data_IF_981854541816
#
_entry.id   IF_981854541816
#
_cell.length_a   1.000
_cell.length_b   1.000
_cell.length_c   1.000
_cell.angle_alpha   90.00
_cell.angle_beta   90.00
_cell.angle_gamma   90.00
#
_symmetry.space_group_name_H-M   'P 1'
#
loop_
_entity.id
_entity.type
_entity.pdbx_description
1 polymer ?
#
# COMPACT_ATOMS: atom_id res chain seq x y z
N UNK A 1 18.01 -35.90 -43.50
CA UNK A 1 17.97 -34.56 -43.30
C UNK A 1 17.09 -33.62 -42.25
N UNK A 2 15.70 -34.80 -42.09
CA UNK A 2 14.60 -34.52 -41.27
C UNK A 2 14.42 -34.45 -40.12
N UNK A 3 15.99 -34.49 -39.14
CA UNK A 3 15.22 -34.91 -37.66
C UNK A 3 15.80 -33.74 -37.07
N UNK A 4 16.88 -33.41 -37.25
CA UNK A 4 17.53 -31.81 -36.67
C UNK A 4 16.45 -30.57 -36.59
N UNK A 5 15.86 -30.27 -37.30
CA UNK A 5 14.51 -29.36 -37.39
C UNK A 5 13.35 -29.13 -36.39
N UNK A 6 12.97 -30.74 -36.23
CA UNK A 6 12.07 -31.22 -35.21
C UNK A 6 12.29 -30.82 -34.12
N UNK A 7 13.84 -31.15 -33.58
CA UNK A 7 14.39 -30.92 -32.19
C UNK A 7 14.68 -29.59 -31.67
N UNK A 8 14.43 -28.63 -32.58
CA UNK A 8 14.78 -27.19 -32.50
C UNK A 8 13.36 -26.61 -31.96
N UNK A 9 12.44 -26.88 -33.15
CA UNK A 9 10.79 -26.64 -32.69
C UNK A 9 10.59 -26.96 -31.46
N UNK A 10 10.54 -28.62 -31.24
CA UNK A 10 10.54 -28.61 -29.86
C UNK A 10 11.10 -28.01 -28.55
N UNK A 11 12.29 -27.98 -28.90
CA UNK A 11 13.14 -26.89 -28.21
C UNK A 11 12.82 -25.65 -27.75
N UNK A 12 11.97 -24.96 -29.02
CA UNK A 12 11.90 -23.54 -28.83
C UNK A 12 10.56 -23.38 -28.24
N UNK A 13 9.32 -24.31 -28.66
CA UNK A 13 8.06 -24.34 -28.15
C UNK A 13 8.40 -24.73 -26.09
N UNK A 14 9.35 -25.46 -25.94
CA UNK A 14 9.39 -25.85 -24.64
C UNK A 14 9.84 -24.74 -24.14
N UNK A 15 10.71 -24.02 -24.59
CA UNK A 15 11.45 -23.11 -23.97
C UNK A 15 10.63 -21.75 -23.89
N UNK A 16 10.20 -21.47 -25.10
CA UNK A 16 8.90 -20.69 -25.15
C UNK A 16 7.69 -20.68 -24.27
N UNK A 17 7.37 -21.61 -23.63
CA UNK A 17 6.13 -22.44 -22.32
C UNK A 17 6.88 -21.86 -21.42
N UNK A 18 8.29 -22.62 -21.13
CA UNK A 18 8.84 -21.73 -19.46
C UNK A 18 8.70 -20.70 -19.04
N UNK A 19 9.22 -19.73 -20.48
CA UNK A 19 9.65 -18.00 -20.49
C UNK A 19 8.30 -17.76 -20.14
N UNK A 20 6.94 -17.83 -20.87
CA UNK A 20 5.63 -17.98 -20.36
C UNK A 20 5.20 -17.80 -19.23
N UNK A 21 5.70 -19.32 -18.50
CA UNK A 21 5.19 -19.39 -17.44
C UNK A 21 5.57 -18.30 -16.46
N UNK A 22 7.15 -18.33 -16.45
CA UNK A 22 7.75 -17.40 -15.69
C UNK A 22 7.32 -16.08 -15.79
N UNK A 23 7.10 -15.60 -16.97
CA UNK A 23 6.56 -14.09 -17.17
C UNK A 23 5.09 -14.15 -16.56
N UNK A 24 4.53 -15.14 -15.96
CA UNK A 24 3.37 -14.83 -15.83
C UNK A 24 3.28 -15.54 -14.51
N UNK A 25 3.95 -15.47 -13.69
CA UNK A 25 4.04 -16.15 -12.16
C UNK A 25 4.97 -14.56 -11.65
N UNK A 26 6.15 -14.13 -12.71
CA UNK A 26 6.79 -12.63 -11.94
C UNK A 26 5.37 -11.97 -12.40
N UNK A 27 4.73 -11.42 -13.12
CA UNK A 27 3.44 -10.70 -13.25
C UNK A 27 2.37 -10.45 -12.08
N UNK A 28 1.81 -12.02 -11.94
CA UNK A 28 1.62 -12.54 -10.78
C UNK A 28 1.83 -12.11 -9.08
N UNK A 29 3.32 -12.09 -8.99
CA UNK A 29 3.87 -11.73 -8.14
C UNK A 29 4.28 -10.43 -7.92
N UNK A 30 4.32 -9.55 -8.59
CA UNK A 30 4.49 -8.09 -8.95
C UNK A 30 3.35 -7.07 -8.88
N UNK A 31 2.04 -7.87 -8.82
CA UNK A 31 0.91 -6.97 -9.39
C UNK A 31 0.78 -6.16 -8.07
N UNK A 32 1.01 -6.95 -7.23
CA UNK A 32 0.33 -5.85 -5.82
C UNK A 32 1.25 -4.95 -5.83
N UNK A 33 2.56 -4.33 -5.91
CA UNK A 33 3.40 -3.48 -6.22
C UNK A 33 2.90 -2.45 -7.24
N UNK A 34 2.86 -2.71 -8.20
CA UNK A 34 2.62 -2.01 -9.43
C UNK A 34 1.18 -1.45 -9.12
N UNK A 35 0.43 -2.21 -8.34
CA UNK A 35 -1.39 -1.69 -8.52
C UNK A 35 -1.07 -0.62 -7.46
N UNK A 36 -0.69 -0.54 -5.68
CA UNK A 36 -0.03 0.13 -5.48
C UNK A 36 0.99 1.62 -5.82
N UNK A 37 1.90 1.23 -6.20
CA UNK A 37 2.88 2.27 -6.88
C UNK A 37 1.48 2.94 -7.95
N UNK A 38 0.85 2.72 -8.41
CA UNK A 38 -0.17 3.09 -9.32
C UNK A 38 -1.09 4.17 -8.48
N UNK A 39 -1.76 3.60 -7.28
CA UNK A 39 -2.65 3.96 -5.97
C UNK A 39 -2.14 5.11 -6.03
N UNK A 40 -0.37 4.71 -4.94
CA UNK A 40 0.18 6.10 -4.42
C UNK A 40 -0.14 7.51 -5.66
N UNK A 41 1.02 6.97 -7.29
CA UNK A 41 0.58 8.05 -7.65
C UNK A 41 -0.67 9.21 -7.99
N UNK A 42 -1.77 8.15 -8.08
CA UNK A 42 -3.54 8.79 -8.27
C UNK A 42 -3.34 9.74 -7.17
N UNK A 43 -3.19 9.41 -6.16
CA UNK A 43 -3.64 10.23 -4.83
C UNK A 43 -2.54 10.96 -4.54
N UNK A 44 -1.50 10.96 -4.58
CA UNK A 44 -0.36 11.91 -4.39
C UNK A 44 0.27 13.04 -5.03
N UNK A 45 -0.48 12.78 -6.60
CA UNK A 45 -0.22 13.90 -7.69
C UNK A 45 -1.19 15.08 -7.32
N UNK A 46 -1.30 15.83 -6.56
CA UNK A 46 -1.82 17.38 -5.79
C UNK A 46 -0.38 17.92 -5.08
N UNK A 47 -0.82 19.23 -5.10
CA UNK A 47 0.34 20.20 -4.93
C UNK A 47 -0.20 20.43 -3.05
N UNK A 48 -1.73 20.12 -2.89
CA UNK A 48 -1.79 20.26 -1.54
C UNK A 48 -3.31 19.36 -1.19
N UNK A 49 -3.76 18.96 -0.02
CA UNK A 49 -4.84 18.24 0.63
C UNK A 49 -6.09 18.32 -0.19
N UNK A 50 -6.69 17.62 -1.18
CA UNK A 50 -7.93 17.88 -1.33
C UNK A 50 -8.70 17.07 -1.89
N UNK A 51 -10.41 17.02 -1.06
CA UNK A 51 -11.29 15.60 -1.10
C UNK A 51 -9.87 14.16 -0.85
N UNK A 52 -9.83 13.07 -1.60
CA UNK A 52 -9.26 11.78 -0.91
C UNK A 52 -8.20 11.68 -1.63
N UNK A 53 -7.13 13.14 -2.15
CA UNK A 53 -5.71 13.46 -2.30
C UNK A 53 -5.66 13.77 -1.89
N UNK A 54 -3.76 13.86 -1.80
CA UNK A 54 -2.68 14.61 -0.66
C UNK A 54 -1.13 14.42 -1.29
N UNK A 55 -0.35 15.66 -1.22
CA UNK A 55 1.19 15.00 -1.35
C UNK A 55 1.61 14.03 -0.57
N UNK A 56 2.66 12.81 -0.47
CA UNK A 56 3.24 12.57 0.02
C UNK A 56 3.61 13.12 1.53
N UNK A 57 3.25 12.72 2.80
CA UNK A 57 3.65 12.84 4.25
C UNK A 57 2.77 13.64 4.55
N UNK A 58 1.28 14.05 3.94
CA UNK A 58 0.55 14.71 4.08
C UNK A 58 -1.02 14.06 4.67
N UNK A 59 -1.87 14.12 5.33
CA UNK A 59 -3.17 13.27 6.12
C UNK A 59 -4.08 13.72 5.10
N UNK A 60 -4.99 13.42 4.59
CA UNK A 60 -6.05 12.76 3.78
C UNK A 60 -7.07 12.67 4.74
N UNK A 61 -8.33 13.71 5.35
CA UNK A 61 -9.29 13.42 6.17
C UNK A 61 -10.59 13.07 5.04
N UNK A 62 -10.86 12.35 4.96
CA UNK A 62 -12.59 12.32 4.89
C UNK A 62 -13.58 12.78 5.93
N UNK A 63 -14.01 13.31 6.00
CA UNK A 63 -15.24 13.84 6.86
C UNK A 63 -16.27 13.90 6.75
N UNK A 64 -16.60 12.98 5.47
CA UNK A 64 -18.13 12.67 5.08
C UNK A 64 -18.42 11.39 4.28
N UNK A 65 -19.28 10.32 4.83
CA UNK A 65 -19.47 9.06 4.44
C UNK A 65 -19.98 9.12 2.77
N UNK A 66 -18.94 8.36 2.31
CA UNK A 66 -19.20 7.87 1.31
C UNK A 66 -21.15 7.72 0.70
N UNK A 67 -21.26 8.81 -0.26
CA UNK A 67 -22.76 9.18 -0.44
C UNK A 67 -22.69 8.31 -1.59
N UNK A 68 -24.00 7.59 -2.32
CA UNK A 68 -24.47 6.58 -3.40
C UNK A 68 -23.82 7.04 -4.71
N UNK A 69 -22.86 7.86 -5.09
CA UNK A 69 -21.96 8.28 -5.86
C UNK A 69 -20.98 7.63 -6.02
N UNK A 70 -20.09 7.31 -4.77
CA UNK A 70 -18.82 6.88 -4.41
C UNK A 70 -18.39 5.97 -5.71
N UNK A 71 -17.32 5.86 -5.63
CA UNK A 71 -16.64 5.04 -6.71
C UNK A 71 -15.39 5.05 -6.44
N UNK A 72 -14.60 5.64 -5.83
CA UNK A 72 -12.88 5.45 -5.49
C UNK A 72 -12.89 4.62 -4.99
N UNK A 73 -13.17 3.24 -3.89
CA UNK A 73 -12.95 2.02 -3.22
C UNK A 73 -14.17 1.00 -3.77
N UNK A 74 -14.08 -0.37 -3.86
CA UNK A 74 -14.94 -1.20 -4.42
C UNK A 74 -15.81 -1.73 -3.43
N UNK A 75 -15.56 -1.24 -2.29
CA UNK A 75 -16.69 -1.32 -0.85
C UNK A 75 -16.29 -0.17 0.60
N UNK A 76 -17.42 0.87 0.38
CA UNK A 76 -17.21 2.20 0.94
C UNK A 76 -17.38 1.74 2.57
N UNK A 77 -16.74 1.80 3.01
CA UNK A 77 -16.96 1.34 5.25
C UNK A 77 -17.89 2.36 5.27
N UNK A 78 -18.83 2.45 5.50
CA UNK A 78 -20.57 3.09 6.15
C UNK A 78 -19.67 3.71 7.07
N UNK A 79 -18.88 2.63 8.38
CA UNK A 79 -18.98 2.60 9.77
C UNK A 79 -17.94 3.69 10.14
N UNK A 80 -17.42 3.76 9.47
CA UNK A 80 -15.60 4.75 10.51
C UNK A 80 -15.74 5.76 8.91
N UNK A 81 -14.82 7.10 9.54
CA UNK A 81 -14.33 7.91 8.94
C UNK A 81 -12.82 7.65 8.63
N UNK A 82 -12.19 7.87 7.52
CA UNK A 82 -11.14 7.44 7.06
C UNK A 82 -9.60 9.05 6.85
N UNK A 83 -9.33 8.53 7.35
CA UNK A 83 -7.81 9.40 7.39
C UNK A 83 -6.97 8.30 7.32
N UNK A 84 -5.92 8.99 6.02
CA UNK A 84 -4.94 8.19 5.54
C UNK A 84 -3.74 9.23 4.89
N UNK A 85 -2.24 8.31 5.15
CA UNK A 85 -1.48 8.98 4.38
C UNK A 85 -0.19 7.98 3.66
N UNK A 86 0.51 8.45 2.65
CA UNK A 86 1.41 7.95 1.86
C UNK A 86 2.46 8.43 2.61
N UNK A 87 3.57 7.65 3.20
CA UNK A 87 4.89 8.27 3.93
C UNK A 87 5.93 7.12 2.78
N UNK A 88 7.19 8.32 2.57
CA UNK A 88 7.82 7.71 1.95
C UNK A 88 9.46 7.76 2.93
N UNK A 89 9.63 6.97 3.57
CA UNK A 89 10.87 6.25 4.46
C UNK A 89 11.74 5.94 3.98
N UNK A 90 11.88 6.41 2.58
CA UNK A 90 13.28 6.06 1.98
C UNK A 90 14.43 6.83 2.39
N UNK A 91 14.00 8.35 2.56
CA UNK A 91 15.26 8.80 3.42
C UNK A 91 15.31 9.21 4.87
N UNK A 92 14.32 9.60 5.31
CA UNK A 92 14.26 9.37 7.22
C UNK A 92 12.70 8.60 7.28
N UNK A 93 13.01 8.28 8.49
CA UNK A 93 11.56 8.09 9.54
C UNK A 93 10.81 9.21 9.46
N UNK A 94 9.27 8.55 9.87
CA UNK A 94 8.41 9.62 9.58
C UNK A 94 7.71 9.58 11.44
N UNK A 95 7.50 10.21 12.31
CA UNK A 95 6.79 10.42 13.61
C UNK A 95 5.56 10.45 13.38
N UNK A 96 4.49 9.74 14.11
CA UNK A 96 3.37 9.19 13.64
C UNK A 96 2.70 9.87 14.75
N UNK A 97 1.57 11.06 15.45
CA UNK A 97 1.44 10.61 16.65
C UNK A 97 -0.25 10.22 16.43
N UNK A 98 -0.85 9.82 17.27
CA UNK A 98 -1.83 9.47 17.39
C UNK A 98 -2.81 10.25 18.52
N UNK A 99 -3.68 11.24 18.58
CA UNK A 99 -4.60 11.33 19.80
C UNK A 99 -5.06 10.78 20.58
N UNK A 100 -5.47 11.06 21.79
CA UNK A 100 -6.19 10.12 22.70
C UNK A 100 -7.78 10.05 22.24
N UNK A 101 -7.94 9.28 21.37
CA UNK A 101 -9.29 8.33 21.38
C UNK A 101 -10.76 8.68 22.19
N UNK A 102 -10.28 8.50 23.19
CA UNK A 102 -11.20 8.89 24.35
C UNK A 102 -12.41 7.59 24.17
N UNK A 103 -11.51 6.46 24.36
CA UNK A 103 -12.64 5.03 24.10
C UNK A 103 -13.19 4.67 22.76
N UNK A 104 -13.49 5.58 21.78
CA UNK A 104 -13.78 5.47 20.39
C UNK A 104 -13.05 4.13 19.69
N UNK A 105 -13.79 3.74 19.04
CA UNK A 105 -13.03 2.59 17.90
C UNK A 105 -12.63 2.97 16.79
N UNK A 106 -11.26 2.97 16.92
CA UNK A 106 -10.48 3.24 15.95
C UNK A 106 -9.48 1.91 15.77
N UNK A 107 -8.93 2.30 14.12
CA UNK A 107 -7.71 1.22 13.78
C UNK A 107 -7.14 2.21 13.53
N UNK A 108 -5.54 2.12 12.93
CA UNK A 108 -4.32 2.30 12.10
C UNK A 108 -3.62 1.62 11.18
N UNK A 109 -3.80 0.73 10.25
CA UNK A 109 -3.58 -0.64 9.86
C UNK A 109 -2.73 0.17 8.84
N UNK A 110 -0.99 -0.04 9.16
CA UNK A 110 0.04 -0.11 8.47
C UNK A 110 0.71 -0.39 7.88
N UNK A 111 0.33 -0.08 5.92
CA UNK A 111 0.84 -1.15 5.39
C UNK A 111 1.95 -0.84 4.61
N UNK A 112 2.83 -1.97 4.12
CA UNK A 112 3.92 -2.02 2.70
C UNK A 112 2.92 -1.78 1.49
N UNK A 113 4.27 -1.67 0.50
CA UNK A 113 3.92 -1.74 -1.39
C UNK A 113 3.94 -2.71 -1.54
N UNK A 114 3.91 -3.91 -0.47
CA UNK A 114 3.55 -5.17 -0.83
C UNK A 114 1.66 -5.70 -0.20
N UNK A 115 1.36 -4.45 0.05
CA UNK A 115 0.02 -4.50 1.19
C UNK A 115 0.34 -5.69 2.38
N UNK A 116 1.34 -5.93 2.66
CA UNK A 116 1.49 -6.32 4.36
C UNK A 116 1.09 -5.29 5.25
N UNK A 117 0.74 -6.10 6.18
CA UNK A 117 -0.40 -5.30 7.30
C UNK A 117 1.08 -5.65 8.23
N UNK A 118 1.63 -4.52 8.52
CA UNK A 118 2.56 -4.66 9.87
C UNK A 118 2.59 -4.40 10.94
N UNK A 119 1.37 -3.42 11.06
CA UNK A 119 1.15 -2.91 12.23
C UNK A 119 -0.28 -2.42 12.08
N UNK A 120 -1.55 -2.38 13.13
CA UNK A 120 -2.44 -1.83 13.93
C UNK A 120 -2.67 -1.57 14.67
N UNK A 121 -1.97 -0.10 15.18
CA UNK A 121 -2.80 0.31 16.57
C UNK A 121 -3.48 0.87 16.34
N UNK A 122 -4.66 1.03 17.65
CA UNK A 122 -5.93 0.98 18.05
C UNK A 122 -6.58 0.35 19.39
N UNK A 123 -7.60 0.17 19.15
CA UNK A 123 -8.85 -0.20 20.59
C UNK A 123 -8.38 -1.40 20.36
N UNK A 124 -8.22 -2.48 19.16
CA UNK A 124 -7.79 -3.99 20.15
C UNK A 124 -6.61 -3.98 20.46
N UNK A 125 -5.30 -3.38 19.95
CA UNK A 125 -4.16 -4.01 19.65
C UNK A 125 -3.17 -2.96 20.79
N UNK A 126 -3.40 -1.59 20.82
CA UNK A 126 -2.33 -0.93 21.59
C UNK A 126 -3.08 0.18 22.57
N UNK A 127 -4.49 0.23 22.45
CA UNK A 127 -5.25 0.80 23.13
C UNK A 127 -6.00 2.46 22.66
N UNK A 128 -6.68 3.26 23.63
CA UNK A 128 -6.96 4.09 22.59
C UNK A 128 -6.36 5.60 23.20
N UNK A 129 -5.97 5.45 24.16
CA UNK A 129 -4.91 6.71 24.70
C UNK A 129 -3.95 7.39 23.50
N UNK A 130 -3.42 8.47 23.78
CA UNK A 130 -2.84 9.14 22.84
C UNK A 130 -1.04 8.23 22.72
N UNK A 131 -0.65 7.98 21.22
CA UNK A 131 0.56 7.13 21.29
C UNK A 131 1.27 7.81 20.11
N UNK A 132 2.36 7.43 20.01
CA UNK A 132 3.51 7.97 19.03
C UNK A 132 4.44 7.14 18.30
N UNK A 133 4.46 6.80 17.05
CA UNK A 133 5.13 5.97 16.58
C UNK A 133 6.33 6.67 15.60
N UNK A 134 7.25 5.85 15.39
CA UNK A 134 8.49 5.93 14.53
C UNK A 134 8.38 4.98 13.44
N UNK A 135 7.79 5.11 12.24
CA UNK A 135 7.66 4.46 11.19
C UNK A 135 9.15 4.99 10.18
N UNK A 136 10.10 3.66 9.79
CA UNK A 136 11.25 3.82 9.42
C UNK A 136 11.34 2.71 7.98
N UNK A 137 12.23 3.21 7.51
CA UNK A 137 12.92 2.43 6.64
C UNK A 137 13.26 0.84 6.73
N UNK A 138 13.30 -0.27 6.02
CA UNK A 138 14.05 -1.16 6.37
C UNK A 138 15.28 -1.23 7.02
N UNK A 139 16.38 -1.37 7.53
CA UNK A 139 17.52 -1.27 8.06
C UNK A 139 17.92 0.10 8.26
N UNK A 140 16.78 1.22 8.52
CA UNK A 140 17.46 2.14 9.18
C UNK A 140 18.18 2.73 10.52
N UNK A 141 18.90 2.95 10.72
CA UNK A 141 19.90 3.11 11.97
C UNK A 141 19.85 4.68 12.00
N UNK A 142 20.06 5.19 13.72
CA UNK A 142 19.97 6.27 14.22
C UNK A 142 19.03 6.63 15.06
N UNK A 143 19.25 7.68 16.08
CA UNK A 143 18.57 7.92 17.08
C UNK A 143 16.74 8.86 16.73
N UNK A 144 15.97 8.19 17.41
CA UNK A 144 14.77 8.86 17.51
C UNK A 144 14.85 9.51 18.42
N UNK A 145 14.13 10.46 18.37
CA UNK A 145 13.04 11.61 18.94
C UNK A 145 12.44 11.27 20.71
#
# INVERSE_FOLDING_TARGET
PTSGHAEGLVGDLMEGSDDFGLAVEAYTYGYPLVTMEMTRRVITNVAKPKGTKAPMGNLIKVREYPNAQFRDVTAPNADTLYTTAFLDVGKEPWVVSLPDLQDRYALFPMLDGWTTVFDVPGKRTTGTGAQTFAVTGPGWEGTLP
#
